data_IF_697957744406
#
_entry.id   IF_697957744406
#
_cell.length_a   1.000
_cell.length_b   1.000
_cell.length_c   1.000
_cell.angle_alpha   90.00
_cell.angle_beta   90.00
_cell.angle_gamma   90.00
#
_symmetry.space_group_name_H-M   'P 1'
#
loop_
_entity.id
_entity.type
_entity.pdbx_description
1 polymer ?
#
# COMPACT_ATOMS: atom_id res chain seq x y z
N UNK A 1 10.47 -39.46 -20.67
CA UNK A 1 9.58 -39.02 -19.52
C UNK A 1 10.73 -37.82 -18.90
N UNK A 2 10.45 -36.75 -19.05
CA UNK A 2 10.86 -35.12 -18.91
C UNK A 2 9.42 -34.39 -19.00
N UNK A 3 9.23 -33.93 -17.73
CA UNK A 3 8.29 -32.76 -17.84
C UNK A 3 7.72 -32.46 -16.09
N UNK A 4 8.87 -32.60 -15.52
CA UNK A 4 8.37 -32.25 -13.92
C UNK A 4 9.03 -31.40 -13.73
N UNK A 5 9.56 -30.29 -14.12
CA UNK A 5 10.37 -29.14 -13.52
C UNK A 5 9.79 -27.56 -13.94
N UNK A 6 8.75 -27.47 -14.87
CA UNK A 6 8.11 -26.30 -14.84
C UNK A 6 6.92 -26.23 -13.98
N UNK A 7 6.53 -27.24 -13.63
CA UNK A 7 5.52 -26.92 -12.72
C UNK A 7 5.51 -26.25 -11.14
N UNK A 8 6.54 -26.35 -10.68
CA UNK A 8 6.85 -26.39 -9.41
C UNK A 8 6.82 -24.71 -9.12
N UNK A 9 7.99 -24.17 -10.17
CA UNK A 9 8.48 -22.95 -10.36
C UNK A 9 7.05 -21.84 -10.43
N UNK A 10 5.80 -22.07 -11.15
CA UNK A 10 5.01 -21.01 -11.13
C UNK A 10 4.01 -21.12 -9.94
N UNK A 11 4.28 -21.90 -9.18
CA UNK A 11 3.15 -21.96 -8.14
C UNK A 11 3.76 -21.68 -6.88
N UNK A 12 5.82 -21.29 -7.43
CA UNK A 12 5.96 -21.36 -5.77
C UNK A 12 6.38 -19.51 -6.55
N UNK A 13 6.01 -19.37 -7.32
CA UNK A 13 6.36 -17.51 -7.74
C UNK A 13 4.85 -17.26 -7.70
N UNK A 14 3.91 -17.81 -7.97
CA UNK A 14 1.93 -17.26 -7.45
C UNK A 14 1.91 -16.95 -6.41
N UNK A 15 2.81 -18.17 -5.34
CA UNK A 15 2.44 -18.05 -3.61
C UNK A 15 3.18 -16.36 -3.62
N UNK A 16 4.24 -15.98 -4.14
CA UNK A 16 5.03 -15.35 -3.68
C UNK A 16 4.27 -13.71 -3.92
N UNK A 17 3.54 -13.53 -5.28
CA UNK A 17 2.70 -12.02 -5.70
C UNK A 17 1.52 -12.61 -4.61
N UNK A 18 0.97 -13.76 -4.15
CA UNK A 18 -0.35 -12.90 -3.49
C UNK A 18 0.26 -12.74 -1.92
N UNK A 19 1.55 -13.48 -1.32
CA UNK A 19 2.28 -12.77 -0.21
C UNK A 19 2.39 -11.67 -0.08
N UNK A 20 2.80 -11.07 -1.40
CA UNK A 20 3.61 -9.58 -1.17
C UNK A 20 2.24 -8.66 -1.01
N UNK A 21 1.15 -9.02 -2.20
CA UNK A 21 0.00 -8.30 -2.22
C UNK A 21 -0.90 -8.31 -0.40
N UNK A 22 -0.67 -9.49 0.27
CA UNK A 22 -1.38 -9.64 1.68
C UNK A 22 -0.49 -8.59 2.42
N UNK A 23 0.63 -8.51 1.98
CA UNK A 23 1.68 -7.74 3.13
C UNK A 23 0.99 -6.12 2.88
N UNK A 24 1.27 -5.80 1.85
CA UNK A 24 0.92 -4.38 1.25
C UNK A 24 -0.40 -4.21 1.53
N UNK A 25 -1.41 -4.93 1.61
CA UNK A 25 -2.73 -4.64 2.08
C UNK A 25 -2.37 -4.59 3.74
N UNK A 26 -2.00 -5.44 4.42
CA UNK A 26 -1.31 -4.76 5.87
C UNK A 26 -1.20 -3.82 6.04
N UNK A 27 0.20 -3.41 5.41
CA UNK A 27 0.76 -1.97 5.34
C UNK A 27 -0.04 -0.93 5.59
N UNK A 28 -0.89 -1.28 4.47
CA UNK A 28 -1.93 0.33 4.14
C UNK A 28 -3.03 0.70 5.28
N UNK A 29 -3.70 -1.00 5.54
CA UNK A 29 -4.47 -0.79 6.73
C UNK A 29 -3.75 -0.39 8.39
N UNK A 30 -2.20 -0.91 8.83
CA UNK A 30 -1.58 -0.64 9.39
C UNK A 30 -1.16 1.48 9.31
N UNK A 31 -1.09 1.94 8.37
CA UNK A 31 -0.84 3.27 7.85
C UNK A 31 -1.65 4.15 8.35
N UNK A 32 -3.09 3.81 7.62
CA UNK A 32 -4.29 4.33 7.74
C UNK A 32 -4.85 4.46 8.92
N UNK A 33 -4.59 3.31 9.88
CA UNK A 33 -5.11 3.35 11.61
C UNK A 33 -4.08 3.96 12.25
N UNK A 34 -3.10 4.63 11.51
CA UNK A 34 -2.34 5.28 12.27
C UNK A 34 -2.55 7.03 12.52
N UNK A 35 -2.50 7.43 13.99
CA UNK A 35 -2.98 8.95 14.53
C UNK A 35 -2.45 10.26 13.45
N UNK A 36 -0.72 9.48 13.01
CA UNK A 36 -0.48 10.77 12.17
C UNK A 36 -1.43 10.91 10.75
N UNK A 37 -1.44 9.64 10.17
CA UNK A 37 -2.50 9.25 8.89
C UNK A 37 -3.95 10.13 9.22
N UNK A 38 -4.60 9.28 10.04
CA UNK A 38 -5.90 10.13 9.99
C UNK A 38 -5.82 11.67 10.60
N UNK A 39 -4.78 12.54 11.09
CA UNK A 39 -5.11 14.08 11.40
C UNK A 39 -4.69 14.60 9.78
N UNK A 40 -3.57 13.77 9.41
CA UNK A 40 -3.27 14.12 7.96
C UNK A 40 -4.49 14.27 7.21
N UNK A 41 -5.74 13.53 6.81
CA UNK A 41 -6.89 12.61 6.00
C UNK A 41 -7.85 13.72 6.22
N UNK A 42 -7.87 14.36 7.71
CA UNK A 42 -8.91 15.11 8.33
C UNK A 42 -8.35 16.55 7.73
N UNK A 43 -7.01 17.13 7.79
CA UNK A 43 -6.35 18.40 7.45
C UNK A 43 -6.75 18.42 5.39
N UNK A 44 -6.55 16.75 5.03
CA UNK A 44 -6.87 17.25 3.70
C UNK A 44 -7.95 17.22 3.22
N UNK A 45 -9.13 16.67 4.09
CA UNK A 45 -10.49 16.50 3.51
C UNK A 45 -11.05 17.65 3.63
N UNK A 46 -10.93 18.50 4.53
CA UNK A 46 -10.73 20.15 4.52
C UNK A 46 -10.28 20.95 3.56
N UNK A 47 -9.08 20.80 2.99
CA UNK A 47 -8.81 21.55 1.50
C UNK A 47 -9.41 21.13 0.53
N UNK A 48 -9.69 20.01 0.31
CA UNK A 48 -10.30 19.44 -1.22
C UNK A 48 -11.77 19.42 -1.33
N UNK A 49 -11.45 19.80 -2.70
CA UNK A 49 -13.05 19.58 -3.09
C UNK A 49 -13.71 18.82 -3.40
N UNK A 50 -13.17 17.60 -3.67
CA UNK A 50 -13.63 16.17 -3.59
C UNK A 50 -12.94 15.00 -2.92
N UNK A 51 -13.05 14.38 -1.66
CA UNK A 51 -12.59 13.40 -1.23
C UNK A 51 -12.20 12.39 -1.80
N UNK A 52 -10.80 11.60 -1.80
CA UNK A 52 -10.24 10.61 -2.62
C UNK A 52 -10.60 9.58 -1.33
N UNK A 53 -11.42 8.84 -2.27
CA UNK A 53 -12.06 7.33 -1.60
C UNK A 53 -11.02 6.44 -1.55
N UNK A 54 -10.07 6.41 -2.52
CA UNK A 54 -9.13 5.36 -2.66
C UNK A 54 -8.07 5.37 -1.59
N UNK A 55 -8.19 4.12 -0.87
CA UNK A 55 -6.73 3.82 0.47
C UNK A 55 -5.72 4.07 0.00
N UNK A 56 -5.39 3.19 -1.43
CA UNK A 56 -4.16 3.10 -1.89
C UNK A 56 -3.84 4.72 -2.56
N UNK A 57 -4.56 5.69 -3.18
CA UNK A 57 -3.64 6.50 -2.97
C UNK A 57 -3.52 7.47 -2.22
N UNK A 58 -4.68 7.85 -1.40
CA UNK A 58 -4.63 7.91 0.11
C UNK A 58 -2.47 7.90 0.53
N UNK A 59 -2.94 6.70 1.32
CA UNK A 59 -1.29 5.99 1.87
C UNK A 59 -0.32 6.35 0.39
N UNK A 60 -0.09 6.38 -0.41
CA UNK A 60 0.74 6.75 -1.14
C UNK A 60 1.15 8.26 -1.45
N UNK A 61 0.14 8.90 -1.17
CA UNK A 61 0.23 10.43 -0.94
C UNK A 61 0.64 10.75 0.50
N UNK A 62 0.10 10.15 1.45
CA UNK A 62 0.95 10.20 2.69
C UNK A 62 2.15 10.06 2.97
N UNK A 63 2.39 9.23 2.48
CA UNK A 63 3.91 8.61 2.36
C UNK A 63 4.88 9.86 1.45
N UNK A 64 4.20 10.40 0.09
CA UNK A 64 4.93 11.10 -0.71
C UNK A 64 5.34 12.56 0.47
N UNK A 65 4.03 12.83 0.73
CA UNK A 65 4.21 14.26 2.07
C UNK A 65 4.94 14.13 2.74
N UNK A 66 4.78 13.10 3.68
CA UNK A 66 5.84 12.63 4.87
C UNK A 66 7.22 12.54 4.89
N UNK A 67 7.57 11.73 3.20
CA UNK A 67 8.81 12.12 2.73
C UNK A 67 9.48 13.39 1.90
N UNK A 68 8.64 14.06 1.54
CA UNK A 68 9.40 15.15 1.29
C UNK A 68 9.15 16.49 2.33
N UNK A 69 8.56 15.84 3.48
CA UNK A 69 8.62 16.91 5.24
C UNK A 69 10.22 16.82 5.69
N UNK A 70 10.73 15.05 5.20
CA UNK A 70 11.96 14.71 6.38
C UNK A 70 13.25 15.37 4.86
N UNK A 71 13.03 15.52 3.95
CA UNK A 71 14.02 15.37 3.21
C UNK A 71 14.75 16.87 3.42
N UNK A 72 14.46 18.04 3.99
CA UNK A 72 14.53 19.26 4.34
C UNK A 72 15.80 19.29 5.36
#
# INVERSE_FOLDING_TARGET
>A
MANSTLEDNAASASNKWGKDSQIWQSLKVAIASSSGFQRWELERHLNLIEPTTNLDQLVSLYLRETLETLAY
#
